data_IF_984852654429
#
_entry.id   IF_984852654429
#
_cell.length_a   1.000
_cell.length_b   1.000
_cell.length_c   1.000
_cell.angle_alpha   90.00
_cell.angle_beta   90.00
_cell.angle_gamma   90.00
#
_symmetry.space_group_name_H-M   'P 1'
#
loop_
_entity.id
_entity.type
_entity.pdbx_description
1 polymer ?
#
# COMPACT_ATOMS: atom_id res chain seq x y z
N UNK A 1 14.24 -29.20 -12.76
CA UNK A 1 15.03 -28.39 -11.62
C UNK A 1 14.92 -27.02 -12.10
N UNK A 2 15.25 -26.36 -13.19
CA UNK A 2 14.35 -25.13 -14.31
C UNK A 2 13.32 -24.48 -13.70
N UNK A 3 11.95 -25.36 -13.63
CA UNK A 3 10.58 -24.66 -13.21
C UNK A 3 10.92 -24.13 -11.98
N UNK A 4 11.21 -24.97 -10.79
CA UNK A 4 11.13 -24.80 -9.87
C UNK A 4 12.01 -23.75 -9.10
N UNK A 5 13.04 -22.91 -9.71
CA UNK A 5 13.82 -21.84 -9.53
C UNK A 5 13.01 -20.86 -9.94
N UNK A 6 12.50 -21.06 -10.88
CA UNK A 6 11.72 -20.04 -11.33
C UNK A 6 10.28 -19.40 -11.16
N UNK A 7 10.21 -20.68 -10.04
CA UNK A 7 8.72 -20.15 -9.34
C UNK A 7 9.06 -19.41 -7.89
N UNK A 8 10.66 -19.93 -7.13
CA UNK A 8 11.38 -19.39 -6.22
C UNK A 8 11.59 -17.93 -6.69
N UNK A 9 11.86 -17.61 -7.69
CA UNK A 9 12.66 -16.30 -7.93
C UNK A 9 10.99 -15.23 -8.12
N UNK A 10 10.17 -16.06 -8.94
CA UNK A 10 9.22 -15.41 -8.71
C UNK A 10 8.36 -14.78 -7.78
N UNK A 11 8.55 -16.15 -6.75
CA UNK A 11 7.87 -15.36 -5.55
C UNK A 11 8.81 -14.54 -4.64
N UNK A 12 9.85 -14.67 -4.59
CA UNK A 12 10.75 -13.76 -4.08
C UNK A 12 10.58 -11.91 -4.84
N UNK A 13 10.59 -11.88 -5.86
CA UNK A 13 9.93 -10.68 -6.73
C UNK A 13 8.79 -10.13 -6.22
N UNK A 14 7.84 -10.47 -6.15
CA UNK A 14 6.31 -10.69 -5.68
C UNK A 14 6.84 -9.96 -3.87
N UNK A 15 7.45 -11.04 -2.79
CA UNK A 15 8.01 -10.34 -1.71
C UNK A 15 7.92 -9.09 -1.38
N UNK A 16 9.28 -8.81 -2.17
CA UNK A 16 9.97 -7.62 -2.61
C UNK A 16 9.25 -6.73 -2.89
N UNK A 17 8.19 -6.99 -4.03
CA UNK A 17 7.03 -5.66 -4.54
C UNK A 17 6.33 -5.21 -3.06
N UNK A 18 5.58 -6.30 -2.11
CA UNK A 18 4.94 -6.25 -1.00
C UNK A 18 5.76 -5.33 0.16
N UNK A 19 6.89 -5.57 0.28
CA UNK A 19 7.43 -5.03 1.39
C UNK A 19 7.77 -3.48 1.14
N UNK A 20 8.12 -3.12 -0.50
CA UNK A 20 8.01 -1.84 -0.78
C UNK A 20 6.97 -1.17 -1.10
N UNK A 21 5.87 -1.66 -0.90
CA UNK A 21 4.60 -0.67 -0.93
C UNK A 21 4.48 -0.72 0.57
N UNK A 22 4.26 -1.57 1.47
CA UNK A 22 4.15 -1.98 2.86
C UNK A 22 4.85 -0.47 3.22
N UNK A 23 6.55 -0.70 2.85
CA UNK A 23 7.37 0.37 3.58
C UNK A 23 6.96 2.05 2.85
N UNK A 24 6.73 2.12 2.00
CA UNK A 24 6.07 3.35 1.36
C UNK A 24 4.73 3.65 2.44
N UNK A 25 4.23 2.81 2.31
CA UNK A 25 2.34 3.40 2.86
C UNK A 25 2.93 3.64 4.51
N UNK A 26 3.63 2.78 5.21
CA UNK A 26 3.92 3.03 6.54
C UNK A 26 5.25 4.22 7.06
N UNK A 27 6.40 4.35 5.40
CA UNK A 27 7.22 5.33 5.86
C UNK A 27 6.33 7.04 5.82
N UNK A 28 5.59 7.16 4.84
CA UNK A 28 4.54 8.28 4.89
C UNK A 28 3.69 8.26 5.83
N UNK A 29 3.24 7.50 6.59
CA UNK A 29 2.57 7.40 7.93
C UNK A 29 2.93 8.19 9.24
N UNK A 30 4.04 7.72 8.94
CA UNK A 30 4.84 8.06 9.93
C UNK A 30 5.65 9.05 9.96
N UNK A 31 6.11 9.53 8.84
CA UNK A 31 6.57 10.73 8.04
C UNK A 31 5.00 12.01 8.35
N UNK A 32 4.25 11.79 8.17
CA UNK A 32 3.10 12.99 8.41
C UNK A 32 2.69 13.01 9.58
N UNK A 33 2.70 11.82 10.67
CA UNK A 33 2.07 12.04 12.09
C UNK A 33 3.17 12.52 12.46
N UNK A 34 4.82 12.35 12.61
CA UNK A 34 5.39 12.77 13.05
C UNK A 34 5.62 14.59 12.45
N UNK A 35 5.13 15.03 11.35
CA UNK A 35 5.05 16.36 10.76
C UNK A 35 4.00 17.06 11.94
N UNK A 36 2.98 16.55 11.82
CA UNK A 36 1.65 16.63 12.52
C UNK A 36 2.36 16.84 14.31
N UNK A 37 2.66 16.10 15.10
CA UNK A 37 3.35 16.63 15.98
C UNK A 37 4.54 17.83 16.59
N UNK A 38 5.08 17.90 15.20
CA UNK A 38 6.41 18.82 15.27
C UNK A 38 5.44 20.17 14.88
N UNK A 39 4.82 20.00 14.41
CA UNK A 39 4.20 21.92 13.77
C UNK A 39 3.21 22.14 15.04
N UNK A 40 1.90 20.81 15.67
CA UNK A 40 1.03 21.55 16.16
C UNK A 40 1.26 20.51 17.21
N UNK A 41 0.35 21.44 18.49
CA UNK A 41 0.04 21.17 19.79
C UNK A 41 -2.03 20.73 20.38
N UNK A 42 -1.63 20.32 21.33
CA UNK A 42 -3.09 20.29 21.89
C UNK A 42 -4.18 19.89 21.21
N UNK A 43 -5.08 20.21 21.09
CA UNK A 43 -6.84 19.98 20.50
C UNK A 43 -6.04 19.53 19.02
N UNK A 44 -5.64 20.94 18.13
CA UNK A 44 -5.27 20.37 16.92
C UNK A 44 -4.62 19.38 16.32
N UNK A 45 -3.30 19.02 17.65
CA UNK A 45 -2.53 17.72 16.73
C UNK A 45 -4.03 16.54 17.12
N UNK A 46 -4.21 16.92 18.51
CA UNK A 46 -5.11 15.38 18.74
C UNK A 46 -5.87 15.18 17.07
N UNK A 47 -6.63 16.24 16.50
CA UNK A 47 -8.03 16.25 15.62
C UNK A 47 -6.57 16.04 14.29
N UNK A 48 -5.62 16.94 13.82
CA UNK A 48 -4.96 16.19 12.32
C UNK A 48 -4.30 14.77 12.58
N UNK A 49 -4.09 14.29 14.10
CA UNK A 49 -3.63 13.02 13.91
C UNK A 49 -4.56 11.75 13.35
N UNK A 50 -5.91 11.92 14.46
CA UNK A 50 -7.37 11.26 13.93
C UNK A 50 -7.30 11.56 12.79
N UNK A 51 -7.35 12.85 11.61
CA UNK A 51 -7.81 12.71 10.52
C UNK A 51 -7.26 12.13 9.31
N UNK A 52 -5.77 12.02 9.61
CA UNK A 52 -4.79 11.22 9.36
C UNK A 52 -5.29 9.66 8.99
N UNK A 53 -5.26 9.17 10.22
CA UNK A 53 -5.96 7.85 10.64
C UNK A 53 -7.23 7.67 9.80
N UNK A 54 -7.85 8.77 9.40
CA UNK A 54 -9.30 8.53 9.10
C UNK A 54 -9.22 8.09 7.30
N UNK A 55 -8.39 9.45 6.76
CA UNK A 55 -7.95 9.35 5.62
C UNK A 55 -7.23 8.56 4.58
N UNK A 56 -7.20 7.42 5.95
CA UNK A 56 -6.07 6.38 5.53
C UNK A 56 -7.41 5.33 5.87
N UNK A 57 -8.00 5.33 6.63
CA UNK A 57 -8.71 4.05 6.51
C UNK A 57 -10.26 4.30 5.86
N UNK A 58 -11.37 5.60 5.99
CA UNK A 58 -11.91 5.63 4.83
C UNK A 58 -12.24 4.95 3.41
N UNK A 59 -11.07 5.33 2.37
CA UNK A 59 -10.84 4.64 1.40
C UNK A 59 -10.83 2.98 1.52
N UNK A 60 -10.19 2.57 2.27
CA UNK A 60 -10.62 0.69 2.66
C UNK A 60 -11.58 0.28 2.83
N UNK A 61 -12.46 1.21 3.75
CA UNK A 61 -13.72 0.67 3.96
C UNK A 61 -14.87 0.95 2.56
N UNK A 62 -14.59 1.75 2.10
CA UNK A 62 -15.63 2.60 0.79
C UNK A 62 -15.09 1.32 -0.30
N UNK A 63 -13.71 1.53 -0.23
CA UNK A 63 -13.17 0.92 -1.52
C UNK A 63 -12.83 -0.94 -1.72
N UNK A 64 -13.55 -1.42 -0.54
CA UNK A 64 -13.21 -2.95 -0.75
C UNK A 64 -13.64 -3.38 -1.76
N UNK A 65 -15.32 -2.96 -1.66
CA UNK A 65 -16.34 -3.80 -2.58
C UNK A 65 -15.89 -3.43 -4.25
N UNK A 66 -15.78 -2.20 -4.66
CA UNK A 66 -15.05 -2.17 -5.98
C UNK A 66 -13.80 -2.52 -6.55
N UNK A 67 -12.62 -2.50 -5.63
CA UNK A 67 -11.72 -2.59 -5.37
C UNK A 67 -11.32 -4.38 -5.33
N UNK A 68 -12.45 -4.94 -4.69
CA UNK A 68 -12.81 -6.50 -5.16
C UNK A 68 -13.10 -7.08 -6.76
N UNK A 69 -14.13 -6.27 -6.97
CA UNK A 69 -14.48 -6.43 -8.07
C UNK A 69 -13.47 -6.22 -10.01
N UNK A 70 -12.87 -5.20 -9.11
CA UNK A 70 -11.72 -4.81 -10.26
C UNK A 70 -10.74 -5.87 -10.33
N UNK A 71 -10.03 -6.59 -9.44
CA UNK A 71 -9.16 -7.45 -8.99
C UNK A 71 -9.61 -8.94 -9.58
N UNK A 72 -10.98 -9.08 -9.44
CA UNK A 72 -11.49 -10.13 -9.89
C UNK A 72 -12.11 -9.68 -11.93
N UNK A 73 -12.10 -9.05 -12.08
CA UNK A 73 -12.11 -8.55 -13.46
C UNK A 73 -10.71 -8.66 -14.09
N UNK A 74 -10.09 -7.54 -13.89
CA UNK A 74 -8.81 -7.86 -14.75
C UNK A 74 -7.44 -8.54 -13.94
N UNK A 75 -6.87 -8.89 -14.61
CA UNK A 75 -5.20 -9.79 -14.33
C UNK A 75 -5.03 -9.07 -13.00
N UNK A 76 -4.52 -9.90 -12.17
CA UNK A 76 -4.06 -9.20 -10.69
C UNK A 76 -2.84 -9.22 -10.67
N UNK A 77 -2.16 -9.72 -11.96
CA UNK A 77 -0.95 -8.73 -11.96
C UNK A 77 -0.89 -7.24 -12.62
N UNK A 78 -1.75 -7.10 -13.40
CA UNK A 78 -1.80 -5.88 -14.39
C UNK A 78 -2.31 -4.90 -12.77
N UNK A 79 -3.70 -5.58 -12.41
CA UNK A 79 -3.87 -4.24 -11.28
C UNK A 79 -2.74 -3.65 -10.29
N UNK A 80 -1.73 -4.94 -9.83
CA UNK A 80 -0.68 -4.60 -8.73
C UNK A 80 0.35 -4.15 -9.78
N UNK A 81 0.63 -4.03 -10.85
CA UNK A 81 1.26 -3.14 -11.37
C UNK A 81 1.56 -1.29 -11.47
N UNK A 82 -0.05 -1.55 -12.22
CA UNK A 82 -0.11 -0.31 -12.02
C UNK A 82 -0.65 0.38 -10.44
N UNK A 83 -1.21 -0.14 -9.98
CA UNK A 83 -1.40 0.14 -8.19
C UNK A 83 0.02 0.42 -7.74
N UNK A 84 0.92 -0.33 -8.04
CA UNK A 84 2.46 0.02 -7.44
C UNK A 84 3.38 1.13 -8.23
N UNK A 85 3.02 1.44 -9.51
CA UNK A 85 3.41 2.33 -10.28
C UNK A 85 2.96 3.97 -9.75
N UNK A 86 1.30 3.74 -9.43
CA UNK A 86 0.60 4.83 -8.81
C UNK A 86 1.59 5.25 -7.25
N UNK A 87 1.70 4.46 -6.56
CA UNK A 87 2.27 4.03 -5.48
C UNK A 87 4.00 4.76 -5.64
N UNK A 88 4.71 4.50 -6.70
CA UNK A 88 5.49 5.34 -6.91
C UNK A 88 5.54 6.71 -7.06
N UNK A 89 4.85 6.83 -7.89
CA UNK A 89 4.70 8.49 -8.63
C UNK A 89 4.20 9.08 -7.48
N UNK A 90 3.42 8.92 -6.43
CA UNK A 90 2.45 9.48 -5.19
C UNK A 90 3.77 9.71 -3.93
N UNK A 91 4.45 8.49 -4.20
CA UNK A 91 5.53 8.90 -3.06
C UNK A 91 6.90 9.97 -3.57
N UNK A 92 7.41 10.06 -4.64
CA UNK A 92 7.62 10.81 -5.42
C UNK A 92 7.24 12.44 -5.07
N UNK A 93 5.70 12.76 -5.40
CA UNK A 93 5.14 14.06 -5.11
C UNK A 93 5.13 13.90 -3.77
N UNK A 94 5.04 13.09 -2.86
CA UNK A 94 5.01 13.35 -1.51
C UNK A 94 6.78 13.54 -1.03
N UNK A 95 7.60 13.05 -1.59
CA UNK A 95 8.60 13.87 -1.01
C UNK A 95 9.00 14.44 -1.51
N UNK A 96 8.92 15.39 -2.37
CA UNK A 96 9.15 16.91 -3.10
C UNK A 96 8.37 17.85 -2.40
N UNK A 97 6.57 17.46 -2.01
CA UNK A 97 6.25 18.29 -0.84
C UNK A 97 6.55 18.34 0.09
N UNK A 98 7.19 17.39 0.84
CA UNK A 98 7.80 17.56 2.46
C UNK A 98 9.15 18.68 1.76
N UNK A 99 10.00 18.64 0.84
CA UNK A 99 11.38 19.57 0.42
C UNK A 99 11.13 20.51 0.02
N UNK A 100 9.87 21.14 -0.49
CA UNK A 100 8.74 22.14 -0.59
C UNK A 100 8.57 22.84 0.54
N UNK A 101 8.09 22.29 1.65
CA UNK A 101 7.73 22.63 2.64
C UNK A 101 5.87 23.03 2.53
N UNK A 102 5.89 21.70 1.48
CA UNK A 102 4.21 21.69 1.40
C UNK A 102 3.30 21.05 1.73
N UNK A 103 3.14 20.98 3.21
CA UNK A 103 2.47 20.16 3.98
C UNK A 103 0.42 19.67 4.09
N UNK A 104 0.46 20.52 3.37
CA UNK A 104 -0.60 20.34 3.05
C UNK A 104 -1.07 19.49 2.00
N UNK A 105 -0.19 19.90 0.93
CA UNK A 105 -0.91 18.94 -0.01
C UNK A 105 0.33 17.39 0.31
N UNK A 106 1.07 17.42 0.98
CA UNK A 106 1.52 16.10 1.68
C UNK A 106 0.73 15.26 2.36
N UNK A 107 -0.08 16.20 2.93
CA UNK A 107 -1.53 15.57 3.86
C UNK A 107 -2.53 14.81 3.00
N UNK A 108 -2.75 15.58 1.93
CA UNK A 108 -3.86 16.08 0.63
C UNK A 108 -3.09 13.62 -0.06
N UNK A 109 -2.00 14.19 -0.34
CA UNK A 109 -1.62 12.77 -1.02
C UNK A 109 -1.85 11.58 -0.07
N UNK A 110 -1.65 12.05 1.04
CA UNK A 110 -2.03 10.62 2.21
C UNK A 110 -3.69 9.73 1.63
N UNK A 111 -4.38 10.14 1.23
CA UNK A 111 -5.72 9.81 0.73
C UNK A 111 -5.39 8.89 -0.93
N UNK A 112 -4.38 9.86 -1.59
CA UNK A 112 -4.57 9.08 -2.87
C UNK A 112 -3.38 7.84 -2.64
N UNK A 113 -2.44 7.88 -1.47
CA UNK A 113 -1.80 6.62 -1.52
C UNK A 113 -2.37 5.28 -0.78
N UNK A 114 -4.08 6.14 0.23
CA UNK A 114 -4.94 5.28 0.77
C UNK A 114 -6.03 4.19 -0.30
N UNK A 115 -5.85 5.31 -1.23
CA UNK A 115 -6.86 5.18 -2.94
C UNK A 115 -6.22 3.38 -3.24
N UNK A 116 -4.67 3.85 -3.47
CA UNK A 116 -4.04 2.94 -4.61
C UNK A 116 -3.65 1.57 -3.63
N UNK A 117 -3.25 1.77 -1.80
CA UNK A 117 -3.59 0.66 -1.32
C UNK A 117 -4.86 -0.50 -1.03
N UNK A 118 -5.90 0.88 -1.40
CA UNK A 118 -7.21 -0.57 -1.28
C UNK A 118 -7.19 -1.28 -2.51
N UNK A 119 -6.68 -0.60 -3.77
CA UNK A 119 -6.86 -1.50 -4.89
C UNK A 119 -5.69 -2.62 -4.76
N UNK A 120 -4.45 -2.25 -4.44
CA UNK A 120 -3.30 -3.22 -4.49
C UNK A 120 -4.05 -4.44 -3.37
N UNK A 121 -4.68 -3.98 -2.31
CA UNK A 121 -4.80 -4.90 -1.19
C UNK A 121 -5.48 -6.84 -1.92
N UNK A 122 -6.69 -6.48 -2.15
CA UNK A 122 -7.61 -7.58 -2.71
C UNK A 122 -6.36 -8.28 -3.93
N UNK A 123 -5.82 -7.53 -5.02
CA UNK A 123 -4.96 -7.90 -6.18
C UNK A 123 -4.16 -8.58 -5.58
N UNK A 124 -3.01 -8.65 -4.47
CA UNK A 124 -1.83 -9.15 -3.95
C UNK A 124 -2.36 -10.57 -3.24
N UNK A 125 -3.75 -10.47 -2.77
CA UNK A 125 -4.14 -11.63 -2.22
C UNK A 125 -4.47 -13.19 -3.02
N UNK A 126 -5.08 -12.26 -4.12
CA UNK A 126 -5.73 -13.14 -5.59
C UNK A 126 -4.48 -13.37 -6.41
N UNK A 127 -3.40 -12.96 -6.50
CA UNK A 127 -2.24 -12.90 -7.19
C UNK A 127 -1.61 -14.09 -6.31
N UNK A 128 -1.77 -14.09 -5.54
CA UNK A 128 -0.62 -15.39 -4.71
C UNK A 128 -1.79 -16.86 -4.32
N UNK A 129 -2.68 -16.58 -4.77
CA UNK A 129 -3.71 -18.04 -4.66
C UNK A 129 -3.28 -18.57 -5.92
N UNK A 130 -2.88 -17.33 -7.45
CA UNK A 130 -2.60 -18.24 -8.42
C UNK A 130 -1.64 -18.29 -8.60
N UNK A 131 -0.23 -18.45 -7.53
CA UNK A 131 0.83 -18.61 -7.53
C UNK A 131 1.25 -19.92 -6.66
N UNK A 132 0.46 -20.02 -5.62
CA UNK A 132 0.62 -21.65 -4.67
C UNK A 132 -0.40 -22.58 -4.81
N UNK A 133 -0.43 -23.34 -4.78
CA UNK A 133 -0.90 -24.92 -4.26
C UNK A 133 -1.42 -24.32 -2.88
N UNK A 134 -2.78 -24.93 -2.97
CA UNK A 134 -3.86 -24.91 -1.52
C UNK A 134 -3.64 -25.23 -0.49
N UNK A 135 -2.44 -26.29 -0.49
CA UNK A 135 -1.93 -27.26 0.95
C UNK A 135 -0.52 -25.90 1.09
N UNK A 136 0.21 -25.32 0.13
CA UNK A 136 0.92 -23.97 0.77
C UNK A 136 0.37 -22.53 0.80
N UNK A 137 -1.24 -22.75 0.66
CA UNK A 137 -1.50 -21.21 1.00
C UNK A 137 -1.29 -20.34 2.16
N UNK A 138 -1.46 -21.61 3.19
CA UNK A 138 -1.43 -20.91 4.68
C UNK A 138 -0.02 -20.57 4.67
N UNK A 139 0.79 -21.12 4.75
CA UNK A 139 2.43 -20.74 4.91
C UNK A 139 2.89 -19.63 4.48
N UNK A 140 2.23 -19.60 2.77
CA UNK A 140 2.61 -18.38 1.90
C UNK A 140 1.90 -16.79 2.10
N UNK A 141 0.23 -17.34 3.05
CA UNK A 141 -0.19 -15.70 3.47
C UNK A 141 0.64 -16.05 4.43
N UNK A 142 1.15 -16.57 5.20
CA UNK A 142 2.15 -16.21 6.43
C UNK A 142 3.04 -15.22 6.11
N UNK A 143 4.29 -15.70 4.96
CA UNK A 143 5.13 -14.81 4.30
C UNK A 143 4.61 -13.67 3.80
N UNK A 144 3.52 -13.23 3.30
CA UNK A 144 2.28 -12.06 2.96
C UNK A 144 2.49 -11.33 3.99
N UNK A 145 2.02 -11.67 5.44
CA UNK A 145 1.63 -10.88 6.68
C UNK A 145 3.20 -10.73 7.25
N UNK A 146 3.98 -11.19 7.03
CA UNK A 146 5.77 -10.80 7.77
C UNK A 146 5.78 -9.80 7.36
N UNK A 147 6.12 -9.31 5.78
CA UNK A 147 6.37 -8.41 4.68
C UNK A 147 5.72 -6.99 5.10
#
# INVERSE_FOLDING_TARGET
MEQHEGKLRGLSIYLLVLFLNAFVDLGHKITIQNSVFKMESGETQILLTALVNALILIPFILLVVPAGKISDRFAKRMVMRHSAAVAVAVALLVTLSYYQGWFEIAFALTLLLAIQSAFFSPAKYGYLREQVNLSQLTRANGWVQAV
#
